data_IF_527985839890
#
_entry.id   IF_527985839890
#
_cell.length_a   1.000
_cell.length_b   1.000
_cell.length_c   1.000
_cell.angle_alpha   90.00
_cell.angle_beta   90.00
_cell.angle_gamma   90.00
#
_symmetry.space_group_name_H-M   'P 1'
#
loop_
_entity.id
_entity.type
_entity.pdbx_description
1 polymer ?
#
# COMPACT_ATOMS: atom_id res chain seq x y z
N UNK A 1 56.23 -20.08 -2.58
CA UNK A 1 54.87 -20.31 -1.38
C UNK A 1 55.28 -21.19 -0.69
N UNK A 2 54.75 -21.28 0.71
CA UNK A 2 54.95 -21.84 1.81
C UNK A 2 54.26 -22.91 2.46
N UNK A 3 54.54 -24.02 1.89
CA UNK A 3 53.76 -25.33 1.75
C UNK A 3 52.91 -25.63 3.32
N UNK A 4 53.30 -24.72 4.47
CA UNK A 4 52.82 -24.16 5.89
C UNK A 4 51.29 -24.02 5.44
N UNK A 5 51.39 -22.76 4.80
CA UNK A 5 50.17 -21.76 4.80
C UNK A 5 48.99 -22.12 3.29
N UNK A 6 49.58 -23.35 2.78
CA UNK A 6 48.85 -23.96 1.72
C UNK A 6 48.23 -25.07 2.48
N UNK A 7 48.41 -26.11 3.12
CA UNK A 7 48.43 -26.79 4.49
C UNK A 7 47.47 -26.30 5.31
N UNK A 8 47.72 -25.60 6.14
CA UNK A 8 46.51 -24.74 6.82
C UNK A 8 45.01 -24.05 5.61
N UNK A 9 45.21 -23.19 4.79
CA UNK A 9 44.02 -22.92 3.50
C UNK A 9 43.35 -24.13 3.45
N UNK A 10 44.10 -25.43 3.53
CA UNK A 10 43.22 -26.83 3.22
C UNK A 10 42.45 -26.98 4.55
N UNK A 11 43.12 -27.38 5.34
CA UNK A 11 42.85 -27.38 6.52
C UNK A 11 41.26 -26.48 6.87
N UNK A 12 41.59 -25.08 6.74
CA UNK A 12 40.70 -24.32 7.27
C UNK A 12 39.78 -23.99 6.16
N UNK A 13 39.77 -24.61 4.46
CA UNK A 13 38.92 -24.39 3.83
C UNK A 13 37.32 -24.46 3.63
N UNK A 14 37.21 -25.22 4.74
CA UNK A 14 35.98 -25.68 5.33
C UNK A 14 35.16 -24.52 6.46
N UNK A 15 36.31 -23.98 7.19
CA UNK A 15 35.93 -23.29 8.51
C UNK A 15 37.40 -23.85 9.58
N UNK A 16 37.47 -23.04 10.43
CA UNK A 16 38.88 -22.64 11.51
C UNK A 16 38.28 -23.97 12.57
N UNK A 17 36.69 -23.14 13.19
CA UNK A 17 36.46 -23.51 14.34
C UNK A 17 35.26 -24.93 13.42
N UNK A 18 34.55 -25.93 14.21
CA UNK A 18 33.42 -27.08 13.87
C UNK A 18 32.30 -26.34 13.94
N UNK A 19 31.92 -25.42 14.63
CA UNK A 19 30.87 -24.13 14.76
C UNK A 19 30.41 -23.84 12.97
N UNK A 20 32.02 -23.61 12.59
CA UNK A 20 32.09 -22.72 10.95
C UNK A 20 32.23 -24.00 10.48
N UNK A 21 32.75 -24.76 10.23
CA UNK A 21 32.69 -26.28 9.46
C UNK A 21 31.30 -26.79 8.98
N UNK A 22 30.75 -26.66 9.92
CA UNK A 22 29.15 -27.16 10.47
C UNK A 22 28.56 -25.93 9.52
N UNK A 23 28.36 -25.15 9.60
CA UNK A 23 27.86 -23.62 8.74
C UNK A 23 27.85 -24.10 7.54
N UNK A 24 28.98 -23.59 7.15
CA UNK A 24 29.75 -23.77 5.51
C UNK A 24 29.01 -24.97 4.77
N UNK A 25 28.77 -26.43 5.68
CA UNK A 25 27.89 -27.39 5.43
C UNK A 25 26.81 -27.49 5.03
N UNK A 26 25.93 -26.74 6.11
CA UNK A 26 24.73 -26.23 5.77
C UNK A 26 24.37 -25.67 4.26
N UNK A 27 25.60 -24.68 4.75
CA UNK A 27 25.08 -23.67 4.17
C UNK A 27 25.11 -24.45 2.51
N UNK A 28 26.04 -24.79 1.98
CA UNK A 28 26.32 -25.86 1.00
C UNK A 28 24.97 -26.44 0.20
N UNK A 29 24.63 -27.27 1.17
CA UNK A 29 23.63 -28.51 1.29
C UNK A 29 22.02 -27.58 0.45
N UNK A 30 21.71 -26.40 1.31
CA UNK A 30 20.80 -25.82 1.15
C UNK A 30 21.06 -25.56 0.10
N UNK A 31 22.06 -24.39 -0.38
CA UNK A 31 22.22 -23.84 -1.60
C UNK A 31 22.19 -25.04 -2.74
N UNK A 32 22.15 -26.02 -2.79
CA UNK A 32 22.77 -27.27 -3.93
C UNK A 32 21.25 -27.63 -3.66
N UNK A 33 20.66 -28.08 -2.62
CA UNK A 33 19.84 -29.22 -2.81
C UNK A 33 17.89 -28.15 -2.45
N UNK A 34 18.06 -26.71 -2.37
CA UNK A 34 17.07 -26.44 -1.98
C UNK A 34 16.18 -26.03 -3.07
N UNK A 35 16.70 -25.90 -4.88
CA UNK A 35 15.67 -26.77 -5.48
C UNK A 35 15.08 -27.80 -6.15
N UNK A 36 15.48 -28.74 -4.99
CA UNK A 36 14.72 -30.10 -5.14
C UNK A 36 13.20 -30.05 -4.54
N UNK A 37 13.32 -29.28 -3.39
CA UNK A 37 12.22 -28.61 -2.78
C UNK A 37 10.69 -28.40 -3.58
N UNK A 38 9.82 -29.11 -3.53
CA UNK A 38 8.54 -28.54 -3.76
C UNK A 38 8.33 -26.83 -3.67
N UNK A 39 8.48 -26.61 -2.19
CA UNK A 39 8.46 -24.88 -1.65
C UNK A 39 9.45 -24.31 -2.01
N UNK A 40 10.01 -24.71 -2.36
CA UNK A 40 11.08 -23.63 -3.55
C UNK A 40 10.28 -22.84 -4.73
N UNK A 41 10.38 -21.16 -4.91
CA UNK A 41 10.18 -20.97 -5.62
C UNK A 41 10.49 -19.58 -6.30
N UNK A 42 10.42 -18.86 -6.89
CA UNK A 42 10.70 -17.99 -7.68
C UNK A 42 9.64 -16.64 -7.15
N UNK A 43 10.39 -15.90 -6.86
CA UNK A 43 9.45 -14.68 -6.12
C UNK A 43 9.88 -13.20 -6.73
N UNK A 44 9.05 -12.11 -6.46
CA UNK A 44 9.83 -10.33 -6.55
C UNK A 44 9.90 -9.73 -5.73
N UNK A 45 10.69 -9.61 -5.10
CA UNK A 45 10.85 -8.81 -4.08
C UNK A 45 11.24 -7.45 -4.59
N UNK A 46 10.69 -6.26 -4.44
CA UNK A 46 11.13 -4.80 -4.72
C UNK A 46 11.14 -4.88 -6.11
N UNK A 47 11.05 -5.59 -7.33
CA UNK A 47 11.60 -5.77 -8.52
C UNK A 47 12.66 -6.84 -8.59
N UNK A 48 13.18 -7.45 -7.89
CA UNK A 48 14.56 -8.04 -7.58
C UNK A 48 13.48 -9.17 -7.65
N UNK A 49 14.29 -10.35 -8.50
CA UNK A 49 13.65 -11.77 -8.19
C UNK A 49 14.88 -12.43 -7.51
N UNK A 50 14.19 -13.12 -6.39
CA UNK A 50 14.77 -14.16 -5.74
C UNK A 50 14.24 -15.64 -5.82
N UNK A 51 15.16 -16.04 -5.29
CA UNK A 51 14.54 -17.41 -4.72
C UNK A 51 14.29 -17.64 -3.76
N UNK A 52 13.35 -18.29 -2.98
CA UNK A 52 12.70 -18.35 -1.41
C UNK A 52 12.14 -19.92 -1.31
N UNK A 53 12.01 -20.22 0.03
CA UNK A 53 11.22 -21.44 -0.11
C UNK A 53 10.10 -20.56 0.85
N UNK A 54 8.82 -21.48 0.36
CA UNK A 54 7.39 -20.78 1.02
C UNK A 54 6.95 -22.18 1.82
N UNK A 55 6.47 -21.79 3.15
CA UNK A 55 5.72 -23.12 3.50
C UNK A 55 4.68 -22.39 3.98
N UNK A 56 3.31 -23.44 3.98
CA UNK A 56 2.19 -23.06 4.32
C UNK A 56 1.92 -22.65 6.00
N UNK A 57 0.93 -22.01 6.12
CA UNK A 57 0.50 -21.97 7.67
C UNK A 57 -0.81 -22.33 7.99
N UNK A 58 -1.20 -22.69 9.02
CA UNK A 58 -3.28 -22.93 8.77
C UNK A 58 -3.73 -21.49 8.34
N UNK A 59 -3.03 -20.34 8.99
CA UNK A 59 -3.99 -19.68 8.16
C UNK A 59 -3.69 -19.20 6.65
N UNK A 60 -4.86 -19.36 6.08
CA UNK A 60 -5.00 -19.46 4.50
C UNK A 60 -3.95 -18.04 3.71
N UNK A 61 -4.19 -16.71 4.66
CA UNK A 61 -3.88 -15.59 4.03
C UNK A 61 -2.43 -15.68 4.85
N UNK A 62 -2.05 -16.19 5.24
CA UNK A 62 -0.65 -16.07 5.91
C UNK A 62 0.35 -17.40 5.63
N UNK A 63 1.34 -17.11 5.24
CA UNK A 63 2.49 -18.05 4.92
C UNK A 63 3.81 -17.52 5.50
N UNK A 64 4.77 -19.06 5.52
CA UNK A 64 5.72 -18.19 6.14
C UNK A 64 7.31 -18.38 5.05
N UNK A 65 7.53 -17.69 4.81
CA UNK A 65 8.96 -17.47 3.85
C UNK A 65 10.18 -17.51 4.74
N UNK A 66 10.91 -18.31 3.90
CA UNK A 66 12.66 -18.49 4.04
C UNK A 66 13.47 -18.12 2.99
N UNK A 67 14.48 -17.57 3.14
CA UNK A 67 15.56 -17.09 2.43
C UNK A 67 16.41 -18.12 1.97
N UNK A 68 17.64 -17.94 1.12
CA UNK A 68 18.51 -18.85 0.63
C UNK A 68 19.69 -18.07 1.62
N UNK A 69 20.28 -19.35 2.17
CA UNK A 69 21.91 -18.24 3.59
C UNK A 69 22.14 -17.26 2.26
N UNK A 70 22.77 -16.64 3.42
CA UNK A 70 22.91 -14.83 2.98
C UNK A 70 22.42 -13.96 2.23
N UNK A 71 21.05 -14.73 2.01
CA UNK A 71 20.17 -13.63 1.42
C UNK A 71 19.08 -12.60 2.39
N UNK A 72 19.02 -11.98 2.71
CA UNK A 72 18.04 -11.03 3.67
C UNK A 72 16.36 -10.74 2.89
N UNK A 73 15.39 -11.05 4.07
CA UNK A 73 14.57 -10.54 3.72
C UNK A 73 14.46 -9.26 4.55
N UNK A 74 13.52 -8.20 4.59
CA UNK A 74 13.39 -7.18 5.41
C UNK A 74 12.02 -6.89 5.94
N UNK A 75 11.43 -6.61 7.11
CA UNK A 75 10.10 -5.77 7.39
C UNK A 75 9.57 -4.92 6.63
N UNK A 76 8.17 -5.28 6.09
CA UNK A 76 7.59 -4.25 5.13
C UNK A 76 7.79 -4.14 3.66
N UNK A 77 8.60 -5.42 2.93
CA UNK A 77 8.66 -5.95 1.51
C UNK A 77 7.70 -6.12 1.40
N UNK A 78 7.47 -5.92 0.04
CA UNK A 78 6.48 -6.43 -0.60
C UNK A 78 6.75 -7.53 -2.13
N UNK A 79 6.22 -8.90 -1.59
CA UNK A 79 6.41 -9.94 -1.99
C UNK A 79 5.41 -10.17 -2.86
N UNK A 80 5.72 -10.38 -4.32
CA UNK A 80 4.72 -11.00 -5.83
C UNK A 80 5.20 -12.26 -5.69
N UNK A 81 3.85 -12.96 -5.30
CA UNK A 81 4.10 -14.30 -5.69
C UNK A 81 2.48 -15.08 -6.08
N UNK A 82 2.62 -16.00 -7.26
CA UNK A 82 1.36 -16.51 -7.73
C UNK A 82 0.47 -15.28 -8.31
N UNK A 83 0.67 -13.70 -8.44
CA UNK A 83 0.12 -13.43 -9.31
C UNK A 83 -0.97 -12.10 -8.00
N UNK A 84 -0.41 -12.98 -7.04
CA UNK A 84 -0.72 -11.52 -5.64
C UNK A 84 0.73 -11.39 -5.24
N UNK A 85 -0.45 -10.32 -3.88
CA UNK A 85 1.22 -9.65 -3.09
C UNK A 85 1.08 -9.93 -1.74
N UNK A 86 1.76 -10.22 -1.45
CA UNK A 86 2.28 -10.44 0.38
C UNK A 86 3.02 -9.45 0.96
N UNK A 87 2.82 -9.16 1.98
CA UNK A 87 3.61 -7.76 2.80
C UNK A 87 4.13 -8.84 4.28
N UNK A 88 5.59 -8.62 4.06
CA UNK A 88 6.04 -8.95 5.19
C UNK A 88 5.86 -8.60 6.64
N UNK A 89 5.66 -9.32 7.55
CA UNK A 89 4.77 -8.53 8.49
C UNK A 89 5.42 -8.76 9.73
N UNK A 90 6.16 -10.09 10.27
CA UNK A 90 7.17 -10.45 11.35
C UNK A 90 8.59 -11.18 11.05
N UNK A 91 9.37 -10.68 11.20
CA UNK A 91 11.18 -11.38 11.03
C UNK A 91 11.40 -12.46 12.36
N UNK A 92 11.83 -13.62 12.10
CA UNK A 92 12.76 -13.57 13.13
C UNK A 92 13.80 -13.42 13.44
N UNK A 93 14.22 -12.67 14.91
CA UNK A 93 15.29 -12.52 14.69
C UNK A 93 16.94 -12.98 14.68
N UNK A 94 16.42 -15.05 14.49
CA UNK A 94 17.57 -15.38 14.03
C UNK A 94 17.76 -15.85 12.67
N UNK A 95 18.81 -14.52 12.37
CA UNK A 95 18.94 -14.60 11.02
C UNK A 95 20.49 -15.56 10.85
N UNK A 96 20.98 -17.28 11.91
CA UNK A 96 21.85 -17.65 12.01
C UNK A 96 22.57 -17.89 10.53
N UNK A 97 21.42 -18.90 9.94
CA UNK A 97 21.52 -19.45 8.63
C UNK A 97 20.86 -19.09 7.59
N UNK A 98 19.54 -18.53 7.66
CA UNK A 98 18.53 -17.93 7.14
C UNK A 98 17.92 -17.04 7.50
N UNK A 99 17.16 -15.95 6.83
CA UNK A 99 16.22 -14.80 7.41
C UNK A 99 14.79 -15.37 7.35
N UNK A 100 14.22 -15.80 8.16
CA UNK A 100 12.72 -16.39 8.17
C UNK A 100 11.62 -15.77 8.52
N UNK A 101 10.62 -15.66 7.70
CA UNK A 101 9.51 -13.93 8.03
C UNK A 101 8.32 -14.56 8.11
N UNK A 102 7.27 -13.99 8.67
CA UNK A 102 5.33 -14.40 7.86
C UNK A 102 5.19 -13.39 7.01
N UNK A 103 4.78 -13.73 5.82
CA UNK A 103 4.01 -12.65 5.24
C UNK A 103 2.63 -12.73 5.23
N UNK A 104 2.09 -11.61 5.11
CA UNK A 104 -0.17 -11.61 4.99
C UNK A 104 -0.43 -10.96 3.51
N UNK A 105 -1.09 -11.88 3.01
CA UNK A 105 -1.70 -11.62 1.86
C UNK A 105 -2.54 -10.28 1.59
N UNK A 106 -1.82 -8.86 0.91
CA UNK A 106 -2.47 -7.96 0.78
C UNK A 106 -3.93 -8.13 -0.36
N UNK A 107 -5.17 -7.20 0.06
CA UNK A 107 -6.07 -7.36 -0.37
C UNK A 107 -6.71 -6.00 -1.18
N UNK A 108 -5.86 -5.30 -0.95
CA UNK A 108 -5.71 -3.58 -1.16
C UNK A 108 -5.34 -2.68 -1.98
N UNK A 109 -5.41 -2.22 -2.94
CA UNK A 109 -4.25 -1.43 -3.50
C UNK A 109 -5.11 0.38 -3.33
N UNK A 110 -3.97 0.52 -2.18
CA UNK A 110 -4.49 2.07 -1.73
C UNK A 110 -3.49 3.00 -2.73
N UNK A 111 -4.28 4.05 -3.24
CA UNK A 111 -4.46 5.40 -3.99
C UNK A 111 -4.05 6.53 -2.79
N UNK A 112 -3.60 7.23 -3.13
CA UNK A 112 -3.91 9.07 -2.54
C UNK A 112 -2.73 10.13 -3.16
N UNK A 113 -2.99 11.41 -3.31
CA UNK A 113 -2.46 12.36 -3.13
C UNK A 113 -0.85 12.76 -2.16
N UNK A 114 0.47 12.15 -2.81
CA UNK A 114 1.40 12.51 -1.55
C UNK A 114 1.97 14.50 -2.36
N UNK A 115 2.74 14.89 -0.78
CA UNK A 115 2.75 15.92 -0.69
C UNK A 115 3.47 16.86 -1.90
N UNK A 116 3.90 16.23 -2.79
CA UNK A 116 4.62 16.69 -3.82
C UNK A 116 3.23 16.61 -5.15
N UNK A 117 2.19 16.43 -4.86
CA UNK A 117 1.33 16.39 -5.52
C UNK A 117 1.40 15.28 -6.87
N UNK A 118 1.32 13.90 -6.34
CA UNK A 118 1.72 12.91 -7.03
C UNK A 118 1.15 12.18 -6.62
N UNK A 119 0.15 11.47 -7.91
CA UNK A 119 -0.83 9.86 -7.12
C UNK A 119 0.38 8.87 -7.03
N UNK A 120 0.49 8.12 -5.51
CA UNK A 120 1.31 7.36 -5.03
C UNK A 120 0.36 6.05 -4.96
N UNK A 121 0.43 5.07 -5.59
CA UNK A 121 -0.28 3.61 -5.03
C UNK A 121 0.67 2.75 -4.44
N UNK A 122 0.08 1.72 -3.72
CA UNK A 122 0.75 0.73 -2.77
C UNK A 122 -0.17 -0.14 -2.36
N UNK A 123 0.37 -1.44 -2.35
CA UNK A 123 -0.87 -2.45 -1.64
C UNK A 123 -0.38 -2.43 0.16
N UNK A 124 -1.61 -2.75 0.30
CA UNK A 124 -1.73 -2.91 1.96
C UNK A 124 -2.61 -3.99 2.29
N UNK A 125 -2.76 -4.17 3.31
CA UNK A 125 -3.96 -5.31 4.19
C UNK A 125 -4.64 -4.84 5.08
N UNK A 126 -5.46 -4.77 4.60
CA UNK A 126 -7.29 -3.98 5.16
C UNK A 126 -7.83 -4.98 6.19
N UNK A 127 -7.71 -5.16 7.45
CA UNK A 127 -8.71 -5.49 8.00
C UNK A 127 -9.89 -4.77 8.87
N UNK A 128 -11.18 -5.81 9.07
CA UNK A 128 -11.57 -5.55 10.20
C UNK A 128 -11.18 -4.60 11.80
N UNK A 129 -11.37 -3.13 12.13
CA UNK A 129 -10.91 -3.13 13.59
C UNK A 129 -12.29 -3.27 14.75
N UNK A 130 -13.24 -3.93 14.44
CA UNK A 130 -14.76 -3.72 15.01
C UNK A 130 -14.70 -5.03 15.68
N UNK A 131 -13.61 -5.77 16.33
CA UNK A 131 -14.14 -6.93 17.63
C UNK A 131 -15.05 -6.10 18.36
N UNK A 132 -15.33 -5.41 18.62
CA UNK A 132 -16.37 -4.61 19.74
C UNK A 132 -17.20 -3.17 19.46
N UNK A 133 -17.27 -3.51 18.26
CA UNK A 133 -18.16 -2.31 17.91
C UNK A 133 -19.10 -2.43 16.36
N UNK A 134 -20.65 -2.23 16.62
CA UNK A 134 -21.51 -2.41 15.78
C UNK A 134 -21.90 -1.90 14.35
N UNK A 135 -20.65 -0.99 14.23
CA UNK A 135 -20.66 -0.35 12.92
C UNK A 135 -21.46 0.80 12.62
N UNK A 136 -22.36 1.26 13.47
CA UNK A 136 -23.62 2.19 12.99
C UNK A 136 -23.54 2.95 15.24
N UNK A 137 -23.42 4.39 14.65
CA UNK A 137 -23.88 5.14 15.76
C UNK A 137 -25.19 5.68 15.69
N UNK A 138 -26.49 6.15 16.39
CA UNK A 138 -27.40 6.42 16.19
C UNK A 138 -26.86 7.69 17.15
N UNK A 139 -26.76 8.92 16.79
CA UNK A 139 -26.77 9.91 17.95
C UNK A 139 -28.37 10.41 17.86
N UNK A 140 -28.46 10.73 19.07
CA UNK A 140 -29.78 11.06 19.60
C UNK A 140 -30.24 12.47 18.97
N UNK A 141 -29.93 13.16 18.81
CA UNK A 141 -30.08 14.73 18.24
C UNK A 141 -30.31 14.75 16.91
N UNK A 142 -30.12 13.52 15.77
CA UNK A 142 -30.23 14.27 14.16
C UNK A 142 -30.63 12.41 13.60
N UNK A 143 -31.47 12.64 12.58
CA UNK A 143 -32.22 11.49 11.62
C UNK A 143 -30.95 11.32 10.90
N UNK A 144 -29.63 11.13 10.91
CA UNK A 144 -28.95 10.75 10.10
C UNK A 144 -27.94 9.50 10.96
N UNK A 145 -27.98 8.27 10.44
CA UNK A 145 -27.12 7.12 11.07
C UNK A 145 -25.81 7.64 10.34
N UNK A 146 -24.35 7.45 10.96
CA UNK A 146 -23.38 8.06 10.46
C UNK A 146 -22.89 6.49 10.62
N UNK A 147 -22.39 5.91 9.31
CA UNK A 147 -21.12 4.68 10.07
C UNK A 147 -19.79 4.99 11.13
N UNK A 148 -19.95 4.12 12.15
CA UNK A 148 -19.16 4.43 13.22
C UNK A 148 -17.92 3.24 12.66
N UNK A 149 -17.69 2.65 11.19
CA UNK A 149 -16.92 1.35 10.83
C UNK A 149 -15.17 2.24 11.29
N UNK A 150 -14.71 1.08 11.90
CA UNK A 150 -13.07 1.47 12.11
C UNK A 150 -12.39 -0.01 11.68
N UNK A 151 -11.73 0.58 10.77
CA UNK A 151 -10.37 -0.88 10.03
C UNK A 151 -8.98 -0.65 10.08
N UNK A 152 -8.54 -1.31 10.91
CA UNK A 152 -7.17 -1.32 10.48
C UNK A 152 -6.88 -1.47 9.60
N UNK A 153 -5.27 -1.02 8.81
CA UNK A 153 -4.57 -0.93 7.96
C UNK A 153 -3.21 -0.99 8.03
N UNK A 154 -2.45 -2.24 7.55
CA UNK A 154 -1.51 -2.28 8.02
C UNK A 154 -0.63 -2.21 6.22
N UNK A 155 0.42 -1.52 6.14
CA UNK A 155 0.82 -0.61 4.79
C UNK A 155 2.38 -0.19 5.45
N UNK A 156 3.49 -1.00 4.70
CA UNK A 156 4.92 -0.48 4.47
C UNK A 156 5.22 1.03 4.92
N UNK A 157 6.57 0.89 5.61
CA UNK A 157 7.06 2.33 5.87
C UNK A 157 8.40 2.02 4.95
N UNK A 158 8.14 3.49 4.20
CA UNK A 158 8.66 4.43 3.09
C UNK A 158 8.38 5.65 3.51
N UNK A 159 8.89 6.38 2.40
CA UNK A 159 8.79 8.07 2.57
C UNK A 159 7.80 8.42 2.30
N UNK A 160 6.69 7.69 1.65
CA UNK A 160 5.42 8.43 1.38
C UNK A 160 4.97 8.28 2.36
N UNK A 161 4.86 6.88 3.27
CA UNK A 161 4.03 6.62 4.65
C UNK A 161 4.22 7.03 5.73
N UNK A 162 5.63 7.56 5.71
CA UNK A 162 6.15 8.72 7.19
C UNK A 162 5.55 9.72 6.80
N UNK A 163 4.77 10.36 6.28
CA UNK A 163 3.54 11.73 6.19
C UNK A 163 2.77 11.51 6.27
N UNK A 164 2.02 10.10 6.56
CA UNK A 164 0.58 9.86 6.48
C UNK A 164 -0.01 10.48 7.98
N UNK A 165 -0.40 11.37 8.59
CA UNK A 165 -0.98 11.82 9.64
C UNK A 165 -2.35 11.75 10.08
N UNK A 166 -3.09 12.43 10.71
CA UNK A 166 -4.64 12.53 10.71
C UNK A 166 -5.57 12.81 10.06
N UNK A 167 -4.84 14.21 9.28
CA UNK A 167 -5.43 14.90 7.70
C UNK A 167 -5.43 14.21 6.73
N UNK A 168 -4.52 12.67 6.54
CA UNK A 168 -4.96 11.94 5.54
C UNK A 168 -6.48 11.26 5.36
N UNK A 169 -7.11 11.44 4.68
CA UNK A 169 -8.38 10.40 3.75
C UNK A 169 -7.73 9.59 2.95
N UNK A 170 -8.41 8.43 3.21
CA UNK A 170 -8.75 7.89 2.10
C UNK A 170 -10.11 6.68 1.47
N UNK A 171 -10.08 7.10 0.10
CA UNK A 171 -11.65 6.12 -0.52
C UNK A 171 -11.38 4.49 -0.15
N UNK A 172 -12.05 4.15 0.21
CA UNK A 172 -11.76 2.40 0.46
C UNK A 172 -12.79 1.30 0.54
N UNK A 173 -13.27 0.46 -0.48
CA UNK A 173 -13.94 -0.25 -0.85
C UNK A 173 -14.08 -1.02 -1.84
N UNK A 174 -15.26 -2.12 -2.60
CA UNK A 174 -14.74 -2.76 -3.57
C UNK A 174 -14.28 -1.79 -4.54
N UNK A 175 -13.42 -2.61 -5.51
CA UNK A 175 -12.61 -2.42 -6.74
C UNK A 175 -13.65 -1.56 -7.36
N UNK A 176 -14.72 -2.65 -8.03
CA UNK A 176 -15.84 -2.65 -8.93
C UNK A 176 -16.87 -2.02 -8.10
N UNK A 177 -16.96 -1.67 -7.15
CA UNK A 177 -17.68 -0.53 -6.76
C UNK A 177 -17.64 1.03 -7.35
N UNK A 178 -19.11 1.54 -7.93
CA UNK A 178 -19.45 3.22 -8.33
C UNK A 178 -18.87 3.98 -7.26
N UNK A 179 -19.28 4.04 -5.90
CA UNK A 179 -19.13 4.49 -4.94
C UNK A 179 -18.27 3.72 -3.52
N UNK A 180 -17.29 4.33 -2.97
CA UNK A 180 -16.31 3.98 -2.06
C UNK A 180 -16.39 4.77 -0.53
N UNK A 181 -16.41 3.58 0.20
CA UNK A 181 -16.34 4.78 1.48
C UNK A 181 -15.08 5.70 1.71
N UNK A 182 -15.34 6.63 2.89
CA UNK A 182 -14.44 7.55 3.24
C UNK A 182 -13.83 7.18 4.27
N UNK A 183 -12.60 7.36 4.64
CA UNK A 183 -11.61 6.64 5.73
C UNK A 183 -11.22 7.94 6.32
N UNK A 184 -10.90 8.34 7.56
CA UNK A 184 -9.95 9.09 8.04
C UNK A 184 -8.92 8.76 8.99
N UNK A 185 -7.13 8.82 8.98
CA UNK A 185 -6.84 8.10 9.73
C UNK A 185 -6.88 8.68 11.75
N UNK A 186 -7.14 7.83 11.94
CA UNK A 186 -7.83 8.44 13.42
C UNK A 186 -6.21 7.93 14.47
N UNK A 187 -5.32 6.71 13.93
CA UNK A 187 -4.36 6.38 15.15
C UNK A 187 -3.59 5.80 13.86
N UNK A 188 -1.98 7.21 14.02
CA UNK A 188 -1.73 6.72 12.96
C UNK A 188 -0.35 5.84 14.10
N UNK A 189 -0.57 4.24 14.17
CA UNK A 189 1.02 3.90 15.25
C UNK A 189 1.59 3.38 14.00
N UNK A 190 2.98 4.64 14.28
CA UNK A 190 3.75 4.10 13.40
C UNK A 190 5.02 3.27 14.16
N UNK A 191 4.93 3.12 15.16
CA UNK A 191 6.03 2.48 16.13
C UNK A 191 5.74 0.85 16.81
N UNK A 192 4.81 0.20 16.02
CA UNK A 192 4.28 -0.97 16.85
C UNK A 192 5.25 -2.24 16.03
N UNK A 193 4.75 -2.29 14.82
CA UNK A 193 5.92 -2.95 13.95
C UNK A 193 7.33 -2.60 13.21
N UNK A 194 7.91 -1.48 13.88
CA UNK A 194 9.20 -1.00 13.25
C UNK A 194 10.55 -1.30 14.13
N UNK A 195 11.25 -2.07 13.53
CA UNK A 195 12.12 -2.25 13.91
C UNK A 195 13.67 -2.19 12.86
N UNK A 196 14.62 -1.26 13.36
CA UNK A 196 16.11 -1.14 13.15
C UNK A 196 15.33 -0.23 11.93
N UNK A 197 14.67 0.74 11.53
CA UNK A 197 13.92 1.30 10.45
C UNK A 197 13.19 0.59 9.21
N UNK A 198 13.46 -0.53 9.34
CA UNK A 198 12.58 -1.48 8.01
C UNK A 198 11.10 -1.93 9.32
N UNK A 199 9.50 -2.12 8.36
CA UNK A 199 8.48 -1.89 9.16
C UNK A 199 7.24 -2.05 8.62
N UNK A 200 6.32 -2.55 9.71
CA UNK A 200 5.32 -2.49 8.94
C UNK A 200 4.46 -1.50 9.71
N UNK A 201 3.40 -0.11 9.00
CA UNK A 201 2.63 0.41 10.38
C UNK A 201 1.39 0.31 10.26
N UNK A 202 1.01 0.21 11.51
CA UNK A 202 -0.44 0.04 11.93
C UNK A 202 -1.49 0.77 12.19
N UNK A 203 -1.99 1.14 11.23
CA UNK A 203 -3.18 2.77 10.96
C UNK A 203 -4.56 2.38 11.63
N UNK A 204 -5.34 2.82 12.45
CA UNK A 204 -6.70 2.83 12.44
C UNK A 204 -7.43 3.94 12.16
N UNK A 205 -7.89 3.54 11.05
CA UNK A 205 -9.16 4.94 9.98
C UNK A 205 -10.72 4.28 10.63
N UNK A 206 -11.01 5.72 10.64
CA UNK A 206 -12.77 5.45 11.02
C UNK A 206 -13.20 6.48 9.57
N UNK A 207 -14.50 5.88 9.76
CA UNK A 207 -15.25 6.05 8.73
C UNK A 207 -16.20 7.50 8.60
N UNK A 208 -15.88 8.47 7.49
CA UNK A 208 -16.60 9.58 7.60
C UNK A 208 -17.50 9.97 6.20
N UNK A 209 -18.05 10.93 6.24
CA UNK A 209 -18.82 11.16 4.99
C UNK A 209 -18.03 11.80 3.80
N UNK A 210 -18.20 11.25 2.47
CA UNK A 210 -17.61 11.60 1.59
C UNK A 210 -17.45 13.17 0.64
N UNK A 211 -16.80 13.62 0.17
CA UNK A 211 -16.99 15.08 -0.03
C UNK A 211 -16.58 15.26 -1.41
N UNK A 212 -17.31 16.71 -1.96
CA UNK A 212 -17.03 17.07 -3.36
C UNK A 212 -15.78 16.83 -4.18
N UNK A 213 -14.64 16.96 -3.35
CA UNK A 213 -13.13 16.66 -3.56
C UNK A 213 -12.80 15.62 -4.16
N UNK A 214 -13.75 14.60 -3.29
CA UNK A 214 -13.15 12.94 -3.53
C UNK A 214 -13.57 12.39 -5.24
N UNK A 215 -12.54 11.58 -5.92
CA UNK A 215 -12.58 11.01 -7.20
C UNK A 215 -12.67 9.49 -6.83
N UNK A 216 -13.96 8.95 -6.95
CA UNK A 216 -14.31 7.65 -6.94
C UNK A 216 -13.89 6.62 -8.24
N UNK A 217 -13.79 7.11 -9.11
CA UNK A 217 -13.52 6.55 -9.95
C UNK A 217 -11.62 5.85 -10.04
N UNK A 218 -11.02 6.88 -9.74
CA UNK A 218 -9.76 6.68 -8.99
C UNK A 218 -9.41 6.08 -8.03
N UNK A 219 -10.55 6.02 -6.61
CA UNK A 219 -10.43 5.67 -5.99
C UNK A 219 -9.71 6.49 -4.85
N UNK A 220 -9.31 8.02 -4.85
CA UNK A 220 -8.65 9.17 -4.37
C UNK A 220 -9.36 10.13 -3.39
N UNK A 221 -9.06 10.02 -2.47
CA UNK A 221 -9.87 10.87 -1.49
C UNK A 221 -9.35 12.62 -2.08
N UNK A 222 -9.67 13.49 -1.88
CA UNK A 222 -9.57 15.23 -1.90
C UNK A 222 -8.75 15.57 -3.34
N UNK A 223 -8.89 14.56 -4.27
CA UNK A 223 -8.25 14.57 -5.50
C UNK A 223 -8.55 15.82 -6.19
N UNK A 224 -9.87 16.31 -5.34
CA UNK A 224 -9.81 17.88 -6.70
C UNK A 224 -9.37 19.17 -6.22
N UNK A 225 -9.00 18.68 -4.70
CA UNK A 225 -8.57 19.59 -4.01
C UNK A 225 -6.90 20.11 -4.29
N UNK A 226 -6.10 19.27 -5.29
CA UNK A 226 -4.78 19.01 -5.80
C UNK A 226 -5.01 19.17 -7.41
N UNK A 227 -5.94 18.48 -7.71
CA UNK A 227 -5.97 18.82 -9.18
C UNK A 227 -7.50 19.32 -9.77
N UNK A 228 -7.51 20.71 -8.88
CA UNK A 228 -9.07 21.40 -9.92
C UNK A 228 -9.38 21.28 -11.45
N UNK A 229 -10.55 20.54 -11.26
CA UNK A 229 -11.19 20.90 -12.81
C UNK A 229 -10.99 22.12 -13.67
N UNK A 230 -10.33 21.91 -14.66
CA UNK A 230 -10.69 23.32 -15.68
C UNK A 230 -11.61 23.30 -16.04
N UNK A 231 -12.40 24.17 -14.89
CA UNK A 231 -13.35 24.94 -15.91
C UNK A 231 -13.13 25.41 -17.35
N UNK A 232 -14.50 24.83 -18.03
CA UNK A 232 -14.86 25.07 -19.42
C UNK A 232 -14.53 26.73 -19.92
N UNK A 233 -13.54 26.59 -20.06
CA UNK A 233 -13.21 27.86 -20.84
C UNK A 233 -13.50 28.62 -22.22
N UNK A 234 -15.02 28.31 -22.47
CA UNK A 234 -15.38 28.40 -23.68
C UNK A 234 -16.92 28.32 -23.57
N UNK A 235 -17.51 29.47 -22.78
CA UNK A 235 -18.50 30.30 -22.93
C UNK A 235 -18.76 31.26 -22.65
N UNK A 236 -18.07 32.28 -23.18
CA UNK A 236 -17.85 33.90 -23.33
C UNK A 236 -16.70 34.45 -24.53
N UNK A 237 -17.35 33.71 -25.63
CA UNK A 237 -17.16 34.63 -26.94
C UNK A 237 -17.93 34.28 -28.00
N UNK A 238 -18.51 35.53 -28.60
CA UNK A 238 -19.58 35.80 -29.52
C UNK A 238 -20.96 35.66 -29.58
N UNK A 239 -22.20 36.81 -29.28
CA UNK A 239 -22.85 37.34 -29.63
C UNK A 239 -22.62 39.29 -29.87
N UNK A 240 -21.58 39.50 -30.24
CA UNK A 240 -21.23 40.89 -31.09
C UNK A 240 -21.95 40.79 -32.64
N UNK A 241 -23.16 40.65 -33.09
CA UNK A 241 -23.39 41.01 -34.78
C UNK A 241 -24.45 42.10 -34.76
N UNK A 242 -24.05 42.95 -34.62
CA UNK A 242 -24.57 44.62 -35.01
C UNK A 242 -24.90 44.27 -36.48
N UNK A 243 -26.33 44.35 -36.81
CA UNK A 243 -26.74 44.98 -38.07
C UNK A 243 -27.81 45.73 -38.14
N UNK A 244 -27.57 46.80 -38.27
CA UNK A 244 -27.95 47.67 -38.39
C UNK A 244 -29.22 48.21 -39.77
N UNK A 245 -29.93 49.09 -39.53
CA UNK A 245 -30.72 49.87 -40.90
C UNK A 245 -31.98 49.44 -41.88
N UNK A 246 -33.04 49.40 -42.06
CA UNK A 246 -33.65 50.16 -43.17
C UNK A 246 -34.94 51.13 -42.39
N UNK A 247 -35.26 52.05 -42.42
CA UNK A 247 -35.91 52.50 -42.25
C UNK A 247 -37.25 52.69 -43.33
N UNK A 248 -38.33 52.85 -43.54
CA UNK A 248 -39.09 54.45 -43.04
C UNK A 248 -41.16 53.93 -43.35
N UNK A 249 -41.95 54.16 -42.65
CA UNK A 249 -43.06 55.17 -43.14
C UNK A 249 -44.50 55.20 -41.93
N UNK A 250 -44.12 56.57 -41.11
CA UNK A 250 -45.63 56.78 -40.90
C UNK A 250 -46.73 56.52 -41.06
N UNK A 251 -47.77 56.05 -39.83
CA UNK A 251 -48.40 56.96 -39.29
C UNK A 251 -49.51 56.84 -38.73
N UNK A 252 -50.30 57.96 -38.06
CA UNK A 252 -51.42 58.32 -37.17
C UNK A 252 -51.69 57.39 -36.24
N UNK A 253 -51.43 57.60 -34.74
CA UNK A 253 -52.90 58.51 -34.24
C UNK A 253 -53.45 57.88 -32.86
N UNK A 254 -53.40 58.91 -31.91
CA UNK A 254 -54.01 59.37 -30.98
C UNK A 254 -54.30 58.63 -29.33
N UNK A 255 -53.55 59.10 -28.40
CA UNK A 255 -53.78 58.73 -26.90
C UNK A 255 -54.92 59.06 -26.88
N UNK A 256 -56.17 58.90 -25.59
CA UNK A 256 -57.13 59.65 -24.75
C UNK A 256 -56.95 58.06 -23.50
N UNK A 257 -57.16 59.16 -22.37
CA UNK A 257 -57.78 58.65 -20.87
C UNK A 257 -57.79 57.41 -20.64
#
# INVERSE_FOLDING_TARGET
MDIWNDYRARMGSKGITKREEFYNRQVHRLTHHASENLSYQEVTIDECKQNVTILDTDALNQKTIISLPNENLDLGEIVRWKNLYWLITERDANTTLYTKCKMTQCNYLLKWVTDDKLIHEQWCVIEDGTTYQTGERESSDFVVTRGDTRIAMYITRNEQTINLGRDNRFLIGDPDAKFKLAYTLSKPLKVGNVYNGHGVYQFVLQEVSTNEYDNHELAIADYYRYFPEKDDELQDQDIDLDKSSQSDTESDRKGWL
#
